data_IF_482477648253
#
_entry.id   IF_482477648253
#
_cell.length_a   1.000
_cell.length_b   1.000
_cell.length_c   1.000
_cell.angle_alpha   90.00
_cell.angle_beta   90.00
_cell.angle_gamma   90.00
#
_symmetry.space_group_name_H-M   'P 1'
#
loop_
_entity.id
_entity.type
_entity.pdbx_description
1 polymer ?
#
# COMPACT_ATOMS: atom_id res chain seq x y z
N UNK A 1 -26.41 -19.94 -27.10
CA UNK A 1 -25.99 -19.16 -26.78
C UNK A 1 -24.16 -18.72 -26.64
N UNK A 2 -23.29 -17.74 -27.18
CA UNK A 2 -22.65 -17.86 -27.29
C UNK A 2 -21.54 -17.68 -26.62
N UNK A 3 -20.98 -18.65 -25.82
CA UNK A 3 -19.54 -18.46 -24.84
C UNK A 3 -18.55 -18.36 -25.98
N UNK A 4 -18.26 -16.61 -26.35
CA UNK A 4 -17.00 -16.83 -26.46
C UNK A 4 -16.27 -15.64 -26.74
N UNK A 5 -15.22 -14.85 -25.68
CA UNK A 5 -14.86 -13.84 -25.69
C UNK A 5 -15.20 -12.62 -25.28
N UNK A 6 -14.76 -12.46 -24.06
CA UNK A 6 -14.57 -10.93 -23.85
C UNK A 6 -13.29 -10.05 -24.49
N UNK A 7 -13.77 -9.34 -25.30
CA UNK A 7 -12.70 -8.52 -25.95
C UNK A 7 -11.54 -7.49 -25.10
N UNK A 8 -10.58 -7.00 -25.60
CA UNK A 8 -10.16 -5.76 -25.21
C UNK A 8 -10.65 -4.65 -24.80
N UNK A 9 -12.29 -4.61 -25.71
CA UNK A 9 -13.26 -3.29 -25.84
C UNK A 9 -14.08 -3.72 -24.28
N UNK A 10 -13.84 -4.58 -23.77
CA UNK A 10 -14.72 -5.25 -22.87
C UNK A 10 -14.40 -4.92 -21.60
N UNK A 11 -12.73 -5.08 -21.31
CA UNK A 11 -11.84 -4.33 -20.15
C UNK A 11 -12.21 -3.18 -20.22
N UNK A 12 -12.18 -2.30 -20.94
CA UNK A 12 -12.02 -0.77 -20.76
C UNK A 12 -13.54 -0.62 -20.65
N UNK A 13 -14.86 -0.90 -20.92
CA UNK A 13 -15.70 -1.40 -20.22
C UNK A 13 -16.29 -1.00 -18.88
N UNK A 14 -15.81 -2.51 -18.72
CA UNK A 14 -15.81 -2.77 -16.99
C UNK A 14 -15.19 -1.88 -16.22
N UNK A 15 -13.97 -1.69 -16.90
CA UNK A 15 -12.75 -0.54 -16.15
C UNK A 15 -13.41 0.32 -15.95
N UNK A 16 -14.56 0.97 -16.92
CA UNK A 16 -15.03 2.35 -16.93
C UNK A 16 -15.84 2.64 -15.60
N UNK A 17 -16.85 1.52 -15.80
CA UNK A 17 -17.81 1.09 -14.98
C UNK A 17 -17.55 0.39 -13.47
N UNK A 18 -16.52 0.03 -13.37
CA UNK A 18 -16.04 -0.04 -11.79
C UNK A 18 -15.52 1.01 -11.25
N UNK A 19 -14.57 2.02 -11.99
CA UNK A 19 -14.54 3.65 -11.74
C UNK A 19 -15.33 4.45 -11.34
N UNK A 20 -16.59 4.05 -12.30
CA UNK A 20 -17.82 4.98 -11.88
C UNK A 20 -18.58 4.79 -10.45
N UNK A 21 -18.40 3.28 -10.41
CA UNK A 21 -19.37 2.96 -9.28
C UNK A 21 -18.96 2.46 -7.93
N UNK A 22 -17.48 2.72 -8.05
CA UNK A 22 -16.48 2.32 -6.74
C UNK A 22 -15.99 4.12 -6.34
N UNK A 23 -16.28 4.27 -5.45
CA UNK A 23 -15.36 5.51 -5.31
C UNK A 23 -14.90 5.69 -3.45
N UNK A 24 -13.73 6.10 -4.17
CA UNK A 24 -11.59 6.09 -3.02
C UNK A 24 -12.58 7.13 -2.51
N UNK A 25 -13.08 8.63 -2.58
CA UNK A 25 -13.36 9.49 -1.63
C UNK A 25 -14.17 9.06 -0.92
N UNK A 26 -15.23 7.69 -0.91
CA UNK A 26 -16.43 7.67 -0.06
C UNK A 26 -16.39 5.96 0.02
N UNK A 27 -15.90 5.25 0.67
CA UNK A 27 -15.88 3.77 0.71
C UNK A 27 -17.39 3.36 1.21
N UNK A 28 -17.93 2.41 0.44
CA UNK A 28 -19.29 1.94 0.47
C UNK A 28 -18.91 1.04 0.09
N UNK A 29 -19.30 -0.79 0.61
CA UNK A 29 -19.47 -2.19 0.60
C UNK A 29 -20.77 -2.29 1.06
N UNK A 30 -21.74 -1.51 0.67
CA UNK A 30 -23.10 -2.07 0.99
C UNK A 30 -23.83 -2.57 -0.42
N UNK A 31 -23.52 -3.40 -1.11
CA UNK A 31 -23.50 -3.71 -1.74
C UNK A 31 -22.55 -4.25 -2.61
N UNK A 32 -22.53 -5.67 -3.45
CA UNK A 32 -21.66 -6.74 -4.17
C UNK A 32 -21.47 -6.04 -5.42
N UNK A 33 -20.46 -5.80 -5.92
CA UNK A 33 -19.91 -4.96 -7.37
C UNK A 33 -20.56 -5.46 -8.78
N UNK A 34 -21.27 -6.73 -8.57
CA UNK A 34 -22.31 -7.05 -9.64
C UNK A 34 -23.52 -6.34 -9.22
N UNK A 35 -23.84 -6.14 -8.36
CA UNK A 35 -25.15 -5.57 -7.94
C UNK A 35 -25.01 -4.23 -7.91
N UNK A 36 -24.03 -3.28 -8.31
CA UNK A 36 -23.43 -1.92 -8.20
C UNK A 36 -23.29 -1.77 -9.67
N UNK A 37 -22.77 -2.74 -10.52
CA UNK A 37 -23.01 -2.97 -12.31
C UNK A 37 -24.26 -2.92 -12.74
N UNK A 38 -24.98 -3.99 -12.59
CA UNK A 38 -25.98 -4.34 -13.01
C UNK A 38 -27.26 -2.71 -12.61
N UNK A 39 -26.73 -1.78 -12.10
CA UNK A 39 -27.50 -0.49 -11.89
C UNK A 39 -27.39 0.67 -12.38
N UNK A 40 -26.44 0.85 -13.26
CA UNK A 40 -25.64 1.73 -13.64
C UNK A 40 -25.18 0.94 -15.03
N UNK A 41 -25.09 0.12 -15.53
CA UNK A 41 -24.69 -0.67 -16.30
C UNK A 41 -26.14 -0.86 -17.32
N UNK A 42 -26.18 -0.60 -18.79
CA UNK A 42 -27.57 -1.61 -19.45
C UNK A 42 -26.60 -2.92 -19.79
N UNK A 43 -25.31 -3.50 -19.51
CA UNK A 43 -24.70 -4.57 -19.93
C UNK A 43 -24.75 -5.78 -18.10
N UNK A 44 -25.24 -6.51 -18.89
CA UNK A 44 -24.85 -7.84 -17.35
C UNK A 44 -24.07 -8.55 -17.38
N UNK A 45 -23.00 -8.36 -16.32
CA UNK A 45 -21.93 -8.63 -15.88
C UNK A 45 -21.80 -10.12 -14.79
N UNK A 46 -20.90 -10.99 -15.30
CA UNK A 46 -21.18 -12.30 -14.00
C UNK A 46 -19.78 -12.09 -13.44
N UNK A 47 -19.99 -12.94 -12.48
CA UNK A 47 -18.17 -13.46 -11.67
C UNK A 47 -17.63 -13.79 -12.76
N UNK A 48 -18.21 -14.62 -13.46
CA UNK A 48 -17.10 -15.31 -14.62
C UNK A 48 -16.35 -13.90 -15.26
N UNK A 49 -17.04 -12.96 -15.73
CA UNK A 49 -16.34 -11.57 -15.96
C UNK A 49 -15.60 -11.08 -15.80
N UNK A 50 -15.79 -10.79 -14.39
CA UNK A 50 -15.08 -10.05 -13.42
C UNK A 50 -13.73 -11.01 -13.38
N UNK A 51 -13.74 -12.01 -13.10
CA UNK A 51 -12.56 -13.01 -12.88
C UNK A 51 -11.99 -13.07 -13.94
N UNK A 52 -12.22 -13.17 -15.16
CA UNK A 52 -11.61 -12.94 -16.53
C UNK A 52 -10.55 -11.43 -16.52
N UNK A 53 -11.31 -10.09 -16.49
CA UNK A 53 -11.55 -9.10 -16.18
C UNK A 53 -10.15 -9.02 -15.26
N UNK A 54 -10.08 -9.57 -14.33
CA UNK A 54 -8.88 -9.72 -12.80
C UNK A 54 -7.57 -10.07 -13.76
N UNK A 55 -7.70 -11.71 -14.25
CA UNK A 55 -6.84 -12.64 -14.47
C UNK A 55 -6.20 -11.81 -16.05
N UNK A 56 -6.93 -11.43 -17.06
CA UNK A 56 -6.27 -11.43 -17.99
C UNK A 56 -6.42 -9.93 -18.81
N UNK A 57 -6.98 -8.70 -17.92
CA UNK A 57 -6.67 -7.09 -17.37
C UNK A 57 -5.58 -7.00 -17.03
N UNK A 58 -4.98 -5.97 -18.19
CA UNK A 58 -3.71 -5.05 -17.56
C UNK A 58 -3.36 -4.46 -16.40
N UNK A 59 -2.98 -4.25 -15.65
CA UNK A 59 -2.31 -3.13 -14.17
C UNK A 59 -3.74 -2.38 -14.61
N UNK A 60 -3.44 -0.87 -15.75
CA UNK A 60 -4.07 -0.14 -15.64
C UNK A 60 -5.57 -0.32 -15.47
N UNK A 61 -6.13 -1.35 -16.50
CA UNK A 61 -7.44 -1.62 -16.69
C UNK A 61 -7.89 -2.05 -15.06
N UNK A 62 -7.10 -3.22 -14.64
CA UNK A 62 -7.40 -3.47 -13.39
C UNK A 62 -7.57 -2.01 -11.72
N UNK A 63 -6.77 -1.38 -12.23
CA UNK A 63 -6.29 -0.88 -11.24
C UNK A 63 -7.51 0.17 -10.04
N UNK A 64 -8.15 0.59 -10.72
CA UNK A 64 -10.12 1.10 -10.15
C UNK A 64 -10.04 0.21 -8.93
N UNK A 65 -10.45 -1.06 -9.50
CA UNK A 65 -10.82 -1.89 -8.27
C UNK A 65 -9.41 -2.62 -7.34
N UNK A 66 -8.37 -2.93 -7.76
CA UNK A 66 -7.50 -2.81 -6.39
C UNK A 66 -7.42 -2.14 -5.93
N UNK A 67 -7.34 -0.40 -6.42
CA UNK A 67 -7.09 0.69 -5.74
C UNK A 67 -8.27 0.78 -4.93
N UNK A 68 -9.46 0.83 -4.98
CA UNK A 68 -10.56 0.65 -3.93
C UNK A 68 -10.82 -0.87 -2.83
N UNK A 69 -9.92 -2.09 -3.38
CA UNK A 69 -9.84 -2.94 -2.41
C UNK A 69 -9.10 -2.18 -1.13
N UNK A 70 -7.45 -1.69 -1.62
CA UNK A 70 -6.36 -1.22 -0.82
C UNK A 70 -6.57 -0.18 -0.20
N UNK A 71 -7.74 0.87 -0.70
CA UNK A 71 -8.29 2.10 0.09
C UNK A 71 -9.25 1.77 0.87
N UNK A 72 -9.94 0.76 1.14
CA UNK A 72 -11.25 -0.26 2.24
C UNK A 72 -10.26 -0.68 2.72
N UNK A 73 -9.33 -1.90 2.95
CA UNK A 73 -8.21 -1.98 3.55
C UNK A 73 -7.52 -1.32 4.36
N UNK A 74 -7.12 -0.16 4.01
CA UNK A 74 -6.20 1.03 4.68
C UNK A 74 -7.07 1.79 5.84
N UNK A 75 -8.65 2.27 5.73
CA UNK A 75 -9.09 3.48 6.15
C UNK A 75 -10.09 2.71 7.61
N UNK A 76 -9.94 3.48 8.17
CA UNK A 76 -10.81 3.50 9.62
C UNK A 76 -11.97 2.70 9.96
N UNK A 77 -12.60 1.82 10.39
CA UNK A 77 -13.63 0.87 10.66
C UNK A 77 -14.76 1.67 10.59
N UNK A 78 -14.61 3.05 10.88
CA UNK A 78 -15.36 4.31 11.04
C UNK A 78 -15.98 4.80 9.98
N UNK A 79 -14.71 4.66 9.30
CA UNK A 79 -14.66 5.76 7.92
C UNK A 79 -15.52 4.86 7.07
N UNK A 80 -15.78 3.63 6.37
CA UNK A 80 -16.08 2.35 5.78
C UNK A 80 -17.66 2.41 6.01
N UNK A 81 -18.66 2.36 5.29
CA UNK A 81 -20.10 1.77 5.41
C UNK A 81 -20.20 0.44 4.74
N UNK A 82 -20.54 -0.64 5.53
CA UNK A 82 -20.90 -0.52 6.76
C UNK A 82 -19.62 -0.31 8.06
N UNK A 83 -20.15 -0.01 8.81
CA UNK A 83 -19.18 0.09 9.42
C UNK A 83 -18.54 -1.65 9.94
N UNK A 84 -17.03 -1.24 10.16
CA UNK A 84 -16.75 -2.99 10.89
C UNK A 84 -15.79 -2.66 11.92
N UNK A 85 -15.13 -3.44 12.91
CA UNK A 85 -14.43 -3.76 14.02
C UNK A 85 -13.24 -4.36 13.76
N UNK A 86 -13.33 -4.83 12.37
CA UNK A 86 -11.68 -5.76 11.80
C UNK A 86 -10.79 -4.22 11.44
N UNK A 87 -9.56 -4.89 11.92
CA UNK A 87 -8.27 -3.79 11.91
C UNK A 87 -7.71 -3.29 10.99
N UNK A 88 -7.64 -2.39 10.74
CA UNK A 88 -6.95 -1.88 9.22
C UNK A 88 -5.59 -2.66 8.71
N UNK A 89 -5.73 -3.10 7.47
CA UNK A 89 -4.72 -3.37 6.92
C UNK A 89 -4.58 -5.12 6.90
N UNK A 90 -5.44 -5.36 7.76
CA UNK A 90 -5.65 -6.81 8.28
C UNK A 90 -5.86 -8.35 7.19
N UNK A 91 -5.20 -9.23 7.32
CA UNK A 91 -6.06 -10.55 6.65
C UNK A 91 -7.63 -10.34 6.83
N UNK A 92 -8.09 -10.43 8.25
CA UNK A 92 -9.41 -10.22 8.42
C UNK A 92 -10.28 -9.50 7.70
N UNK A 93 -9.73 -7.79 7.09
CA UNK A 93 -10.02 -6.58 6.71
C UNK A 93 -10.34 -6.75 5.07
N UNK A 94 -9.37 -7.17 4.85
CA UNK A 94 -9.22 -7.65 3.30
C UNK A 94 -10.30 -9.02 3.10
N UNK A 95 -10.63 -9.68 3.41
CA UNK A 95 -11.47 -10.85 3.46
C UNK A 95 -12.83 -10.21 3.61
N UNK A 96 -13.00 -9.53 4.89
CA UNK A 96 -14.13 -8.47 4.86
C UNK A 96 -14.62 -8.00 3.83
N UNK A 97 -13.80 -6.85 2.99
CA UNK A 97 -13.93 -5.78 2.12
C UNK A 97 -14.47 -7.12 0.80
N UNK A 98 -13.64 -8.40 0.51
CA UNK A 98 -14.16 -8.89 -0.54
C UNK A 98 -15.49 -10.07 -0.66
N UNK A 99 -15.85 -10.23 0.79
CA UNK A 99 -16.97 -10.77 1.32
C UNK A 99 -17.59 -9.53 0.73
N UNK A 100 -17.98 -8.41 1.26
CA UNK A 100 -18.84 -7.32 0.89
C UNK A 100 -19.19 -7.10 -0.37
N UNK A 101 -17.85 -7.36 -1.36
CA UNK A 101 -17.87 -6.69 -2.37
C UNK A 101 -18.71 -8.41 -3.58
N UNK A 102 -18.66 -9.27 -2.97
CA UNK A 102 -18.89 -10.44 -3.31
C UNK A 102 -17.86 -10.89 -4.29
N UNK A 103 -16.41 -10.99 -3.63
CA UNK A 103 -15.54 -11.05 -4.60
C UNK A 103 -14.84 -12.41 -3.88
N UNK A 104 -15.68 -13.04 -2.51
CA UNK A 104 -14.79 -14.00 -2.04
C UNK A 104 -14.10 -15.12 -2.89
N UNK A 105 -14.79 -15.52 -3.95
CA UNK A 105 -14.54 -16.57 -4.98
C UNK A 105 -13.22 -16.69 -5.58
N UNK A 106 -13.37 -15.34 -5.71
CA UNK A 106 -11.87 -15.15 -6.95
C UNK A 106 -11.01 -14.22 -5.87
N UNK A 107 -11.02 -14.20 -4.69
CA UNK A 107 -10.41 -13.66 -4.07
C UNK A 107 -8.27 -13.91 -4.25
N UNK A 108 -8.38 -14.69 -4.60
CA UNK A 108 -6.74 -15.73 -5.13
C UNK A 108 -6.57 -14.93 -5.94
N UNK A 109 -7.11 -14.52 -7.06
CA UNK A 109 -7.04 -14.33 -8.48
C UNK A 109 -6.56 -12.53 -8.06
N UNK A 110 -7.45 -11.86 -7.44
CA UNK A 110 -7.40 -10.26 -6.77
C UNK A 110 -6.50 -10.43 -5.83
N UNK A 111 -5.84 -11.46 -5.00
CA UNK A 111 -4.67 -11.07 -4.24
C UNK A 111 -3.32 -11.40 -5.03
N UNK A 112 -3.44 -12.15 -5.89
CA UNK A 112 -2.32 -12.13 -6.78
C UNK A 112 -2.07 -10.71 -7.99
N UNK A 113 -2.75 -9.99 -7.85
CA UNK A 113 -2.78 -8.59 -8.64
C UNK A 113 -3.15 -7.58 -7.35
N UNK A 114 -3.02 -8.02 -6.17
CA UNK A 114 -2.73 -7.17 -5.33
C UNK A 114 -0.61 -6.55 -4.83
N UNK A 115 -0.43 -5.76 -5.37
CA UNK A 115 1.20 -5.34 -5.52
C UNK A 115 2.00 -5.81 -3.85
N UNK A 116 2.16 -6.30 -4.46
CA UNK A 116 3.07 -7.08 -2.66
C UNK A 116 3.80 -5.81 -2.84
N UNK A 117 2.99 -4.58 -1.32
CA UNK A 117 3.75 -4.38 -0.76
C UNK A 117 5.64 -4.59 -0.51
N UNK A 118 6.64 -4.51 -1.26
CA UNK A 118 8.13 -4.76 -0.93
C UNK A 118 7.92 -4.08 0.86
N UNK A 119 8.16 -5.14 1.76
CA UNK A 119 8.72 -4.55 2.93
C UNK A 119 10.19 -4.88 2.23
N UNK A 120 11.15 -3.83 2.86
CA UNK A 120 12.44 -3.82 2.49
C UNK A 120 12.88 -5.25 2.94
N UNK A 121 13.47 -6.42 2.14
CA UNK A 121 14.05 -7.72 2.92
C UNK A 121 15.63 -6.44 3.85
N UNK A 122 15.48 -6.88 4.73
CA UNK A 122 16.49 -6.20 5.62
C UNK A 122 17.78 -7.39 5.47
N UNK A 123 18.58 -7.63 5.34
CA UNK A 123 20.03 -8.94 5.03
C UNK A 123 20.51 -8.88 6.60
N UNK A 124 20.02 -8.10 7.48
CA UNK A 124 20.92 -7.89 8.79
C UNK A 124 19.84 -8.13 10.35
N UNK A 125 20.05 -9.56 9.81
CA UNK A 125 19.04 -10.04 11.41
C UNK A 125 20.09 -10.23 12.63
N UNK A 126 21.41 -9.77 12.68
CA UNK A 126 22.39 -10.01 13.83
C UNK A 126 22.75 -8.40 14.31
N UNK A 127 22.09 -7.78 14.60
CA UNK A 127 22.46 -6.40 15.46
C UNK A 127 21.89 -6.04 16.64
N UNK A 128 22.52 -5.13 17.61
CA UNK A 128 22.07 -4.65 18.41
C UNK A 128 21.38 -3.33 18.23
N UNK A 129 19.78 -3.56 18.87
CA UNK A 129 19.26 -2.64 18.52
C UNK A 129 18.90 -1.50 19.31
N UNK A 130 19.76 -0.47 19.02
CA UNK A 130 20.14 0.40 20.06
C UNK A 130 19.48 1.81 19.80
N UNK A 131 18.39 2.10 18.32
CA UNK A 131 17.88 2.73 18.29
C UNK A 131 16.50 2.78 18.97
N UNK A 132 16.15 2.80 19.92
CA UNK A 132 15.13 3.01 20.56
C UNK A 132 15.04 4.21 21.67
N UNK A 133 13.39 3.99 22.35
CA UNK A 133 12.93 5.04 23.25
C UNK A 133 13.71 6.73 22.83
N UNK A 134 14.32 7.17 24.28
CA UNK A 134 14.86 8.24 24.25
C UNK A 134 15.95 8.82 22.90
N UNK A 135 17.02 7.39 22.86
CA UNK A 135 17.66 7.72 21.27
C UNK A 135 16.29 7.99 20.28
N UNK A 136 15.61 8.06 20.10
CA UNK A 136 14.89 8.12 18.79
C UNK A 136 14.00 9.34 18.94
N UNK A 137 13.92 9.59 20.19
CA UNK A 137 13.16 10.91 20.23
C UNK A 137 13.72 12.88 20.69
N UNK A 138 15.37 11.99 21.23
CA UNK A 138 16.19 13.34 21.57
C UNK A 138 16.91 14.02 20.79
N UNK A 139 16.65 14.08 19.50
CA UNK A 139 16.99 14.90 18.36
C UNK A 139 16.07 14.81 16.84
N UNK A 140 15.14 14.76 17.07
CA UNK A 140 14.04 14.67 15.99
C UNK A 140 14.00 15.63 15.68
N UNK A 141 14.80 16.80 14.51
CA UNK A 141 14.49 17.87 14.33
C UNK A 141 14.58 17.65 12.63
N UNK A 142 15.29 16.43 11.78
CA UNK A 142 15.23 16.75 10.37
C UNK A 142 14.31 15.95 10.29
N UNK A 143 13.75 14.47 10.44
CA UNK A 143 12.88 13.88 10.29
C UNK A 143 11.03 14.28 9.73
N UNK A 144 11.38 15.04 10.74
CA UNK A 144 9.88 16.04 10.58
C UNK A 144 10.02 17.06 9.69
N UNK A 145 11.05 17.81 9.64
CA UNK A 145 11.03 18.60 8.22
C UNK A 145 10.78 18.12 6.92
N UNK A 146 11.39 16.86 6.77
CA UNK A 146 11.15 16.07 5.84
C UNK A 146 10.02 15.76 5.37
N UNK A 147 9.24 15.09 6.56
CA UNK A 147 8.03 15.03 6.21
C UNK A 147 7.26 15.65 5.93
N UNK A 148 7.23 16.83 6.33
CA UNK A 148 6.86 18.23 5.59
C UNK A 148 6.97 18.19 4.47
N UNK A 149 7.72 18.41 4.05
CA UNK A 149 8.44 18.59 2.45
C UNK A 149 7.83 17.16 1.82
N UNK A 150 7.59 16.28 2.40
CA UNK A 150 6.56 14.78 1.69
C UNK A 150 5.23 15.19 1.50
N UNK A 151 4.74 15.65 2.49
CA UNK A 151 3.17 16.26 2.45
C UNK A 151 3.22 17.05 1.78
N UNK A 152 3.95 18.41 1.18
CA UNK A 152 3.79 19.35 0.25
C UNK A 152 3.89 18.66 -1.22
N UNK A 153 4.64 17.65 -1.47
CA UNK A 153 4.54 16.71 -2.68
C UNK A 153 3.75 16.04 -2.65
N UNK A 154 2.68 15.88 -1.97
CA UNK A 154 1.23 15.58 -2.32
C UNK A 154 1.98 14.20 -1.73
N UNK A 155 2.13 13.52 -0.97
CA UNK A 155 2.34 12.16 -0.70
C UNK A 155 0.88 11.92 0.46
N UNK A 156 0.81 10.51 0.43
CA UNK A 156 -0.51 10.08 1.52
C UNK A 156 0.56 9.55 3.18
N UNK A 157 0.01 9.64 4.14
CA UNK A 157 0.42 9.36 5.48
C UNK A 157 1.19 7.94 5.33
N UNK A 158 0.23 6.72 4.84
CA UNK A 158 1.02 5.86 4.72
C UNK A 158 1.96 5.15 3.97
N UNK A 159 2.37 6.28 3.25
CA UNK A 159 3.80 6.24 1.91
C UNK A 159 4.92 6.65 2.66
N UNK A 160 4.36 8.12 3.81
CA UNK A 160 5.38 8.81 4.68
C UNK A 160 6.07 7.60 5.80
N UNK A 161 4.41 7.48 6.34
CA UNK A 161 5.03 6.37 7.60
C UNK A 161 5.63 5.27 7.08
N UNK A 162 5.65 4.59 5.90
CA UNK A 162 6.36 3.64 5.40
C UNK A 162 7.63 3.72 4.99
N UNK A 163 7.92 4.78 4.71
CA UNK A 163 9.36 5.58 4.37
C UNK A 163 10.09 5.82 6.00
N UNK A 164 9.42 6.25 6.66
CA UNK A 164 9.68 6.65 7.98
C UNK A 164 10.34 4.80 8.68
N UNK A 165 9.15 4.43 8.15
CA UNK A 165 9.23 2.95 8.83
C UNK A 165 10.79 2.29 7.84
N UNK A 166 10.74 2.27 6.97
CA UNK A 166 12.18 1.98 6.01
C UNK A 166 13.73 2.62 6.20
N UNK A 167 13.31 3.72 6.77
CA UNK A 167 14.36 4.66 7.38
C UNK A 167 14.95 4.07 8.92
N UNK A 168 13.82 3.56 9.59
CA UNK A 168 14.30 3.62 11.07
C UNK A 168 14.79 1.93 11.13
N UNK A 169 14.35 1.11 10.24
CA UNK A 169 15.32 -0.22 9.79
C UNK A 169 16.10 0.02 9.42
N UNK A 170 16.72 1.00 8.75
CA UNK A 170 18.21 0.84 7.98
C UNK A 170 19.15 1.82 9.37
N UNK A 171 18.69 2.52 10.24
CA UNK A 171 19.31 3.05 11.45
C UNK A 171 19.76 2.55 12.60
N UNK A 172 18.60 1.69 12.60
CA UNK A 172 18.77 0.59 13.97
C UNK A 172 20.00 -0.38 13.81
N UNK A 173 20.12 -0.46 12.41
CA UNK A 173 21.31 -1.61 12.43
C UNK A 173 22.61 -1.19 11.92
N UNK A 174 22.67 0.10 11.79
CA UNK A 174 23.89 0.78 11.76
C UNK A 174 24.71 0.92 12.58
N UNK A 175 25.92 1.14 13.48
CA UNK A 175 26.69 1.73 14.66
C UNK A 175 26.12 2.56 15.56
N UNK A 176 26.06 2.54 16.79
CA UNK A 176 26.10 3.62 17.56
C UNK A 176 26.52 4.77 17.46
N UNK A 177 26.17 5.89 16.67
CA UNK A 177 26.84 6.80 16.38
C UNK A 177 27.94 7.36 17.90
N UNK A 178 27.29 7.10 19.09
CA UNK A 178 27.52 7.80 20.39
C UNK A 178 27.95 6.51 21.49
N UNK A 179 28.42 5.08 20.63
CA UNK A 179 28.74 4.03 21.14
C UNK A 179 30.24 4.05 21.14
N UNK A 180 30.60 2.92 22.45
CA UNK A 180 31.97 2.66 22.25
C UNK A 180 32.98 2.13 20.78
N UNK A 181 31.98 1.35 20.35
CA UNK A 181 32.47 0.76 18.93
C UNK A 181 31.89 1.52 17.87
N UNK A 182 31.90 3.05 17.09
CA UNK A 182 31.23 3.28 15.80
C UNK A 182 32.72 2.81 14.83
N UNK A 183 31.95 1.77 14.51
CA UNK A 183 31.97 1.23 13.07
C UNK A 183 31.48 1.77 11.79
N UNK A 184 32.24 1.62 10.84
CA UNK A 184 31.64 2.47 9.64
C UNK A 184 31.20 0.98 8.76
N UNK A 185 29.58 1.07 8.51
CA UNK A 185 28.96 0.07 8.84
C UNK A 185 28.85 0.87 6.83
N UNK A 186 28.47 -0.11 6.14
CA UNK A 186 28.29 -0.12 4.71
C UNK A 186 26.93 -1.02 4.37
N UNK A 187 26.08 0.31 3.55
CA UNK A 187 24.42 -0.63 2.78
C UNK A 187 24.84 -0.31 2.03
N UNK A 188 23.94 -1.50 1.07
CA UNK A 188 23.72 -1.42 -0.34
C UNK A 188 22.15 -0.93 -0.44
N UNK A 189 21.84 0.35 -1.00
CA UNK A 189 20.18 0.24 -1.06
C UNK A 189 19.90 -0.57 -2.92
N UNK A 190 19.26 -1.29 -2.92
CA UNK A 190 18.67 -2.11 -4.33
C UNK A 190 17.03 -1.71 -4.00
N UNK A 191 16.50 -1.69 -5.46
CA UNK A 191 14.84 -1.37 -5.64
C UNK A 191 14.48 -0.93 -6.86
N UNK A 192 13.86 -1.39 -7.44
CA UNK A 192 13.50 -0.78 -8.51
C UNK A 192 13.19 0.40 -8.82
N UNK A 193 13.34 1.20 -10.38
CA UNK A 193 13.04 2.89 -11.27
C UNK A 193 11.80 3.16 -10.66
N UNK A 194 11.91 4.42 -9.93
CA UNK A 194 10.56 4.73 -9.86
C UNK A 194 10.28 4.61 -8.52
N UNK A 195 10.71 3.68 -7.87
CA UNK A 195 10.26 2.99 -6.29
C UNK A 195 10.55 4.28 -4.72
N UNK A 196 10.67 5.38 -4.90
CA UNK A 196 11.04 6.33 -4.23
C UNK A 196 12.08 6.12 -3.35
N UNK A 197 13.39 5.71 -4.08
CA UNK A 197 14.53 5.64 -3.61
C UNK A 197 15.46 6.56 -2.80
N UNK A 198 15.28 7.86 -3.77
CA UNK A 198 15.66 9.24 -3.58
C UNK A 198 14.75 9.64 -1.78
N UNK A 199 13.64 9.03 -2.21
CA UNK A 199 13.16 9.89 -1.05
C UNK A 199 13.20 8.66 0.53
N UNK A 200 13.42 7.68 0.48
CA UNK A 200 14.29 7.06 1.28
C UNK A 200 15.66 6.97 1.90
N UNK A 201 16.15 7.31 0.78
CA UNK A 201 18.03 7.25 0.96
C UNK A 201 18.00 9.03 1.93
N UNK A 202 17.07 9.92 1.61
CA UNK A 202 17.15 11.30 2.16
C UNK A 202 16.47 10.92 4.16
N UNK A 203 15.32 10.40 3.30
CA UNK A 203 14.75 10.00 5.45
C UNK A 203 16.06 9.01 6.26
N UNK A 204 16.93 8.16 5.46
CA UNK A 204 17.85 7.73 6.29
C UNK A 204 18.70 8.59 6.57
N UNK A 205 19.01 9.56 5.49
CA UNK A 205 19.99 10.68 6.08
C UNK A 205 19.61 11.79 6.88
N UNK A 206 18.04 12.20 7.02
CA UNK A 206 17.32 13.08 8.28
C UNK A 206 17.42 12.27 9.35
N UNK A 207 17.34 10.93 9.44
CA UNK A 207 17.04 10.27 10.46
C UNK A 207 18.19 9.86 11.29
N UNK A 208 19.69 9.76 10.27
CA UNK A 208 20.97 9.50 10.90
C UNK A 208 21.42 11.03 11.55
N UNK A 209 21.29 12.00 10.99
CA UNK A 209 21.87 13.61 11.82
C UNK A 209 20.77 13.38 12.75
N UNK A 210 19.44 13.05 13.45
CA UNK A 210 18.70 13.31 13.79
C UNK A 210 19.35 11.99 15.02
N UNK A 211 19.85 10.81 14.71
CA UNK A 211 20.82 9.58 16.00
C UNK A 211 21.89 10.45 16.21
N UNK A 212 22.45 11.52 15.60
CA UNK A 212 24.09 11.96 15.98
C UNK A 212 25.11 11.08 15.13
N UNK A 213 24.71 11.19 13.47
CA UNK A 213 26.15 10.71 13.00
C UNK A 213 26.49 11.93 12.08
N UNK A 214 28.03 12.41 12.14
CA UNK A 214 28.84 13.50 11.24
C UNK A 214 29.16 13.44 10.39
N UNK A 215 28.85 13.84 8.91
CA UNK A 215 29.27 13.24 7.61
C UNK A 215 30.26 14.55 7.71
#
# INVERSE_FOLDING_TARGET
MTTDELTTASFEAIREEIDYVLNTRRIRVTKTLLENLEHESDEEYTLEDIKRYVELGNDADISPLINFILTADDVDGDAIKPKTDTEPESEARRQWVLEKLGLTDIADSINARIPVKEQPTVIDTDFVDWYKGDRRTANANYWPIYEEVLKGKGWNADSISAVSRQATEVIRRLDDPLGPMAGGKRGLVVGHVQSGKTANFTAVMAKAIDAGYRF
#
